data_IF_187680989196
#
_entry.id   IF_187680989196
#
_cell.length_a   1.000
_cell.length_b   1.000
_cell.length_c   1.000
_cell.angle_alpha   90.00
_cell.angle_beta   90.00
_cell.angle_gamma   90.00
#
_symmetry.space_group_name_H-M   'P 1'
#
loop_
_entity.id
_entity.type
_entity.pdbx_description
1 polymer ?
#
# COMPACT_ATOMS: atom_id res chain seq x y z
N UNK A 1 -46.41 -63.91 -74.79
CA UNK A 1 -45.38 -64.99 -73.99
C UNK A 1 -45.79 -65.19 -72.50
N UNK A 2 -46.31 -65.36 -71.83
CA UNK A 2 -46.56 -65.21 -70.53
C UNK A 2 -45.06 -66.23 -69.73
N UNK A 3 -44.70 -65.53 -68.91
CA UNK A 3 -43.20 -66.18 -67.80
C UNK A 3 -44.23 -67.36 -67.14
N UNK A 4 -43.41 -68.69 -67.22
CA UNK A 4 -44.21 -69.75 -66.32
C UNK A 4 -43.70 -69.31 -64.56
N UNK A 5 -44.69 -69.87 -64.06
CA UNK A 5 -44.48 -69.15 -62.58
C UNK A 5 -43.17 -69.35 -61.75
N UNK A 6 -43.10 -70.86 -61.96
CA UNK A 6 -41.97 -71.15 -61.82
C UNK A 6 -40.29 -70.46 -61.78
N UNK A 7 -40.59 -69.68 -62.69
CA UNK A 7 -39.23 -68.97 -63.12
C UNK A 7 -39.92 -67.53 -62.71
N UNK A 8 -40.94 -67.06 -62.66
CA UNK A 8 -41.41 -65.99 -61.69
C UNK A 8 -41.44 -65.84 -60.18
N UNK A 9 -41.46 -67.13 -59.51
CA UNK A 9 -40.54 -67.18 -58.29
C UNK A 9 -39.43 -66.89 -58.05
N UNK A 10 -39.01 -68.01 -58.95
CA UNK A 10 -36.91 -67.87 -58.93
C UNK A 10 -36.34 -66.26 -58.73
N UNK A 11 -37.02 -65.47 -59.83
CA UNK A 11 -36.80 -63.87 -59.93
C UNK A 11 -37.41 -63.56 -59.00
N UNK A 12 -38.25 -63.61 -58.53
CA UNK A 12 -38.93 -62.73 -57.04
C UNK A 12 -37.77 -62.89 -55.51
N UNK A 13 -37.72 -64.43 -55.72
CA UNK A 13 -36.60 -65.00 -54.44
C UNK A 13 -35.49 -64.78 -54.82
N UNK A 14 -34.74 -63.91 -56.40
CA UNK A 14 -33.07 -63.67 -55.98
C UNK A 14 -33.44 -61.96 -55.57
N UNK A 15 -34.66 -61.60 -55.91
CA UNK A 15 -34.62 -60.08 -55.73
C UNK A 15 -35.00 -59.65 -53.93
N UNK A 16 -35.73 -60.78 -53.76
CA UNK A 16 -35.91 -60.50 -52.37
C UNK A 16 -34.56 -60.72 -51.77
N UNK A 17 -33.71 -61.75 -51.88
CA UNK A 17 -32.33 -61.90 -51.53
C UNK A 17 -31.77 -60.87 -51.77
N UNK A 18 -31.52 -60.55 -52.70
CA UNK A 18 -30.91 -58.32 -52.99
C UNK A 18 -31.38 -58.01 -52.11
N UNK A 19 -32.66 -57.71 -51.85
CA UNK A 19 -33.04 -56.45 -51.58
C UNK A 19 -32.62 -56.69 -50.18
N UNK A 20 -33.11 -58.18 -49.31
CA UNK A 20 -32.49 -58.16 -48.17
C UNK A 20 -31.19 -58.09 -47.60
N UNK A 21 -30.23 -58.93 -48.22
CA UNK A 21 -28.51 -59.02 -47.93
C UNK A 21 -27.95 -56.65 -48.16
N UNK A 22 -28.94 -56.26 -48.89
CA UNK A 22 -28.74 -54.82 -48.88
C UNK A 22 -29.32 -54.23 -47.72
N UNK A 23 -30.34 -54.41 -47.37
CA UNK A 23 -31.08 -53.91 -45.57
C UNK A 23 -29.91 -54.44 -44.67
N UNK A 24 -29.91 -55.59 -44.73
CA UNK A 24 -28.79 -56.53 -43.54
C UNK A 24 -27.20 -55.59 -43.92
N UNK A 25 -26.93 -55.26 -45.07
CA UNK A 25 -25.10 -54.89 -44.83
C UNK A 25 -25.48 -52.50 -44.49
N UNK A 26 -26.73 -52.27 -45.22
CA UNK A 26 -27.08 -51.00 -44.62
C UNK A 26 -27.16 -50.71 -43.32
N UNK A 27 -28.11 -51.90 -42.71
CA UNK A 27 -27.67 -51.71 -40.80
C UNK A 27 -26.69 -52.03 -40.08
N UNK A 28 -25.96 -53.12 -40.46
CA UNK A 28 -24.67 -53.53 -40.37
C UNK A 28 -23.82 -52.57 -39.80
N UNK A 29 -23.86 -52.09 -41.84
CA UNK A 29 -22.54 -50.68 -41.73
C UNK A 29 -23.05 -49.31 -40.42
N UNK A 30 -23.75 -48.90 -40.61
CA UNK A 30 -24.59 -47.91 -39.45
C UNK A 30 -24.42 -48.52 -38.26
N UNK A 31 -24.85 -49.69 -37.97
CA UNK A 31 -24.80 -49.73 -36.51
C UNK A 31 -23.48 -50.19 -36.13
N UNK A 32 -22.28 -50.59 -36.86
CA UNK A 32 -21.21 -50.46 -36.40
C UNK A 32 -20.37 -48.83 -36.55
N UNK A 33 -20.27 -48.05 -37.37
CA UNK A 33 -19.90 -47.16 -37.16
C UNK A 33 -20.70 -46.48 -35.77
N UNK A 34 -22.11 -46.06 -35.29
CA UNK A 34 -22.48 -45.83 -34.71
C UNK A 34 -21.83 -46.54 -33.06
N UNK A 35 -21.75 -47.77 -32.76
CA UNK A 35 -20.47 -48.41 -32.13
C UNK A 35 -19.04 -48.14 -31.73
N UNK A 36 -18.19 -47.86 -32.82
CA UNK A 36 -17.07 -47.25 -33.08
C UNK A 36 -17.52 -45.88 -32.16
N UNK A 37 -18.02 -45.20 -32.69
CA UNK A 37 -18.18 -43.59 -32.51
C UNK A 37 -18.47 -43.73 -31.06
N UNK A 38 -19.53 -44.32 -30.34
CA UNK A 38 -19.74 -44.22 -28.83
C UNK A 38 -18.41 -44.58 -28.27
N UNK A 39 -17.90 -45.71 -28.55
CA UNK A 39 -16.71 -46.19 -27.92
C UNK A 39 -15.63 -45.21 -28.02
N UNK A 40 -15.26 -44.45 -28.79
CA UNK A 40 -14.06 -43.30 -28.98
C UNK A 40 -14.69 -42.54 -27.96
N UNK A 41 -15.80 -41.84 -28.19
CA UNK A 41 -16.53 -40.96 -27.22
C UNK A 41 -16.46 -41.38 -25.59
N UNK A 42 -16.65 -42.36 -25.21
CA UNK A 42 -16.49 -42.85 -24.21
C UNK A 42 -15.22 -43.12 -23.55
N UNK A 43 -14.11 -43.34 -24.05
CA UNK A 43 -12.50 -43.43 -23.90
C UNK A 43 -12.41 -41.79 -23.36
N UNK A 44 -12.92 -41.01 -24.51
CA UNK A 44 -12.10 -39.41 -24.29
C UNK A 44 -13.09 -39.01 -22.83
N UNK A 45 -14.78 -39.31 -22.81
CA UNK A 45 -15.01 -38.84 -21.31
C UNK A 45 -14.48 -39.28 -20.40
N UNK A 46 -14.05 -40.74 -20.46
CA UNK A 46 -13.78 -41.38 -19.30
C UNK A 46 -12.10 -40.77 -18.73
N UNK A 47 -11.59 -40.15 -20.00
CA UNK A 47 -10.15 -39.96 -19.77
C UNK A 47 -10.33 -38.31 -18.97
N UNK A 48 -11.39 -37.46 -19.80
CA UNK A 48 -11.57 -36.06 -19.28
C UNK A 48 -12.10 -36.14 -17.13
N UNK A 49 -12.80 -37.00 -17.39
CA UNK A 49 -13.37 -37.78 -15.81
C UNK A 49 -12.24 -37.81 -14.69
N UNK A 50 -11.49 -38.72 -15.05
CA UNK A 50 -9.91 -39.40 -14.53
C UNK A 50 -9.80 -38.09 -14.14
N UNK A 51 -8.96 -37.10 -15.13
CA UNK A 51 -8.19 -36.23 -15.31
C UNK A 51 -9.06 -35.03 -13.75
N UNK A 52 -10.17 -34.93 -13.98
CA UNK A 52 -10.93 -34.23 -13.27
C UNK A 52 -11.27 -34.81 -11.68
N UNK A 53 -11.00 -36.18 -11.54
CA UNK A 53 -10.91 -37.39 -10.56
C UNK A 53 -12.56 -37.17 -10.36
N UNK A 54 -13.33 -37.58 -10.85
CA UNK A 54 -14.74 -37.94 -11.08
C UNK A 54 -14.79 -38.87 -12.13
N UNK A 55 -15.79 -39.90 -10.98
CA UNK A 55 -16.00 -41.60 -11.56
C UNK A 55 -16.67 -41.50 -13.14
N UNK A 56 -15.90 -42.80 -13.33
CA UNK A 56 -15.75 -43.22 -15.29
C UNK A 56 -17.48 -43.38 -15.79
N UNK A 57 -17.76 -42.70 -17.05
CA UNK A 57 -19.07 -43.39 -17.40
C UNK A 57 -19.35 -44.49 -17.40
N UNK A 58 -20.73 -45.18 -17.27
CA UNK A 58 -21.22 -46.01 -16.66
C UNK A 58 -22.17 -46.55 -17.55
N UNK A 59 -22.24 -46.67 -18.98
CA UNK A 59 -23.65 -47.16 -19.74
C UNK A 59 -24.64 -48.17 -18.40
N UNK A 60 -25.97 -47.38 -18.69
CA UNK A 60 -27.01 -47.86 -18.28
C UNK A 60 -27.72 -48.93 -18.87
N UNK A 61 -27.94 -49.87 -18.51
CA UNK A 61 -28.14 -51.18 -19.60
C UNK A 61 -30.37 -51.17 -19.60
N UNK A 62 -30.80 -50.18 -18.71
CA UNK A 62 -31.89 -50.19 -18.53
C UNK A 62 -32.32 -48.77 -19.89
N UNK A 63 -31.33 -48.16 -20.36
CA UNK A 63 -31.63 -47.00 -21.39
C UNK A 63 -31.43 -47.82 -23.16
N UNK A 64 -32.03 -47.19 -24.18
CA UNK A 64 -31.54 -47.57 -25.00
C UNK A 64 -30.49 -47.15 -25.74
N UNK A 65 -29.50 -48.25 -26.63
CA UNK A 65 -28.32 -47.36 -27.33
C UNK A 65 -28.22 -46.42 -27.64
N UNK A 66 -29.15 -45.90 -28.58
CA UNK A 66 -29.67 -44.61 -28.33
C UNK A 66 -29.58 -43.16 -27.97
N UNK A 67 -30.29 -43.81 -26.72
CA UNK A 67 -30.22 -42.63 -26.01
C UNK A 67 -29.01 -42.81 -25.07
N UNK A 68 -28.33 -43.76 -24.61
CA UNK A 68 -27.06 -43.45 -24.18
C UNK A 68 -25.96 -42.57 -25.37
N UNK A 69 -26.04 -42.62 -26.12
CA UNK A 69 -25.15 -42.11 -27.24
C UNK A 69 -25.67 -40.73 -27.07
N UNK A 70 -26.85 -40.16 -26.78
CA UNK A 70 -26.91 -38.73 -26.97
C UNK A 70 -26.48 -38.59 -25.71
N UNK A 71 -26.96 -39.32 -24.40
CA UNK A 71 -26.41 -38.90 -22.96
C UNK A 71 -24.96 -38.66 -23.13
N UNK A 72 -23.91 -39.41 -23.51
CA UNK A 72 -23.02 -39.41 -23.78
C UNK A 72 -22.11 -38.23 -24.19
N UNK A 73 -23.02 -37.94 -25.49
CA UNK A 73 -22.66 -36.98 -26.15
C UNK A 73 -23.20 -35.56 -25.36
N UNK A 74 -23.66 -35.10 -24.98
CA UNK A 74 -24.07 -34.41 -23.94
C UNK A 74 -23.00 -34.21 -23.04
N UNK A 75 -22.72 -35.30 -22.35
CA UNK A 75 -21.53 -35.26 -21.33
C UNK A 75 -20.33 -34.79 -21.56
N UNK A 76 -19.93 -35.36 -22.74
CA UNK A 76 -18.79 -35.23 -23.96
C UNK A 76 -18.59 -33.21 -23.81
N UNK A 77 -19.52 -32.66 -24.63
CA UNK A 77 -19.73 -31.09 -24.76
C UNK A 77 -19.74 -30.33 -22.91
N UNK A 78 -20.43 -30.90 -22.59
CA UNK A 78 -20.23 -30.54 -20.95
C UNK A 78 -19.05 -30.61 -20.22
N UNK A 79 -18.42 -31.26 -20.35
CA UNK A 79 -16.61 -31.72 -19.85
C UNK A 79 -16.11 -30.59 -20.54
N UNK A 80 -15.98 -30.53 -22.34
CA UNK A 80 -15.45 -29.85 -23.11
C UNK A 80 -15.44 -28.76 -22.38
N UNK A 81 -16.39 -27.84 -22.02
CA UNK A 81 -17.26 -26.74 -21.79
C UNK A 81 -16.41 -26.51 -20.58
N UNK A 82 -16.36 -27.10 -19.37
CA UNK A 82 -15.84 -27.26 -18.49
C UNK A 82 -14.35 -27.08 -17.92
N UNK A 83 -13.78 -27.92 -19.25
CA UNK A 83 -12.03 -28.00 -19.30
C UNK A 83 -11.70 -26.93 -19.64
N UNK A 84 -12.31 -26.18 -20.86
CA UNK A 84 -12.44 -24.75 -21.51
C UNK A 84 -12.46 -23.24 -20.58
N UNK A 85 -13.29 -23.60 -19.50
CA UNK A 85 -13.86 -22.77 -18.54
C UNK A 85 -12.15 -22.85 -17.16
N UNK A 86 -11.87 -23.94 -17.24
CA UNK A 86 -11.24 -23.91 -16.15
C UNK A 86 -9.20 -23.60 -16.43
N UNK A 87 -9.30 -23.99 -17.29
CA UNK A 87 -7.97 -23.50 -18.38
C UNK A 87 -7.91 -22.05 -18.44
N UNK A 88 -9.27 -21.46 -19.06
CA UNK A 88 -9.11 -19.76 -19.05
C UNK A 88 -9.02 -19.41 -17.64
N UNK A 89 -9.60 -19.90 -16.57
CA UNK A 89 -9.61 -19.48 -14.87
C UNK A 89 -8.09 -19.23 -15.05
N UNK A 90 -7.23 -20.71 -15.05
CA UNK A 90 -5.80 -21.20 -14.60
C UNK A 90 -5.29 -19.35 -15.47
N UNK A 91 -5.40 -19.44 -16.67
CA UNK A 91 -4.57 -18.86 -17.25
C UNK A 91 -4.60 -17.59 -17.07
N UNK A 92 -6.23 -16.49 -16.60
CA UNK A 92 -6.40 -15.36 -15.88
C UNK A 92 -5.85 -15.46 -14.79
N UNK A 93 -5.54 -15.90 -13.86
CA UNK A 93 -4.87 -16.03 -12.72
C UNK A 93 -3.72 -15.81 -12.45
N UNK A 94 -2.85 -16.86 -13.52
CA UNK A 94 -1.79 -16.59 -13.34
C UNK A 94 -0.97 -15.58 -14.01
N UNK A 95 -1.52 -14.56 -15.32
CA UNK A 95 -1.29 -13.80 -15.73
C UNK A 95 -1.70 -12.51 -15.05
N UNK A 96 -2.44 -12.71 -13.98
CA UNK A 96 -2.54 -11.44 -12.94
C UNK A 96 -1.47 -11.75 -11.85
N UNK A 97 -1.24 -12.50 -11.58
CA UNK A 97 -0.11 -13.98 -10.57
C UNK A 97 1.23 -13.03 -10.86
N UNK A 98 1.91 -13.02 -12.37
CA UNK A 98 2.73 -12.41 -13.34
C UNK A 98 3.10 -11.46 -12.53
N UNK A 99 1.76 -10.12 -12.96
CA UNK A 99 1.51 -8.86 -13.03
C UNK A 99 2.52 -8.33 -11.32
N UNK A 100 1.47 -9.18 -10.56
CA UNK A 100 1.69 -8.54 -9.15
C UNK A 100 3.26 -9.09 -8.21
N UNK A 101 3.32 -10.23 -8.94
CA UNK A 101 5.00 -10.75 -8.60
C UNK A 101 6.36 -9.88 -8.97
N UNK A 102 5.70 -8.83 -10.18
CA UNK A 102 6.52 -8.12 -11.31
C UNK A 102 6.35 -7.13 -10.04
N UNK A 103 5.49 -6.38 -9.89
CA UNK A 103 4.93 -5.42 -9.47
C UNK A 103 5.64 -5.26 -7.94
N UNK A 104 5.69 -6.74 -7.45
CA UNK A 104 6.41 -6.81 -5.98
C UNK A 104 8.10 -6.71 -5.97
N UNK A 105 8.67 -6.74 -7.65
CA UNK A 105 9.57 -7.55 -7.57
C UNK A 105 9.96 -8.94 -7.31
N UNK A 106 9.82 -9.59 -7.37
CA UNK A 106 9.69 -11.41 -7.25
C UNK A 106 9.66 -11.98 -8.42
N UNK A 107 10.26 -13.18 -8.72
CA UNK A 107 10.34 -13.62 -9.88
C UNK A 107 9.19 -14.46 -9.89
N UNK A 108 8.54 -14.47 -10.92
CA UNK A 108 7.25 -15.19 -11.30
C UNK A 108 7.39 -16.63 -11.57
N UNK A 109 7.20 -17.58 -10.65
CA UNK A 109 7.27 -18.67 -10.98
C UNK A 109 5.77 -19.43 -11.34
N UNK A 110 6.23 -19.92 -12.83
CA UNK A 110 4.42 -20.25 -13.43
C UNK A 110 4.05 -21.53 -12.44
N UNK A 111 3.13 -21.71 -11.96
CA UNK A 111 2.25 -22.74 -11.35
C UNK A 111 2.51 -24.13 -12.39
N UNK A 112 3.09 -25.40 -11.44
CA UNK A 112 3.12 -26.33 -12.48
C UNK A 112 1.64 -27.59 -12.50
N UNK A 113 1.39 -27.33 -13.77
CA UNK A 113 -0.09 -28.12 -13.80
C UNK A 113 0.57 -29.31 -14.65
N UNK A 114 0.99 -30.50 -14.01
CA UNK A 114 0.77 -31.94 -14.71
C UNK A 114 -0.22 -32.38 -15.60
N UNK A 115 -1.73 -31.82 -15.14
CA UNK A 115 -2.71 -32.36 -15.42
C UNK A 115 -3.25 -31.41 -16.37
N UNK A 116 -3.81 -32.06 -17.84
CA UNK A 116 -4.76 -31.18 -18.97
C UNK A 116 -5.93 -30.64 -18.52
N UNK A 117 -6.32 -30.79 -17.32
CA UNK A 117 -7.31 -29.72 -16.95
C UNK A 117 -7.19 -29.75 -15.41
N UNK A 118 -7.19 -28.28 -15.20
CA UNK A 118 -6.57 -28.18 -13.46
C UNK A 118 -7.99 -28.48 -12.83
N UNK A 119 -7.59 -29.14 -11.80
CA UNK A 119 -8.53 -29.59 -10.78
C UNK A 119 -9.02 -28.29 -9.75
N UNK A 120 -10.55 -28.20 -9.25
CA UNK A 120 -10.21 -27.16 -8.72
C UNK A 120 -9.47 -27.20 -6.97
N UNK A 121 -8.93 -27.81 -6.51
CA UNK A 121 -8.03 -28.02 -5.50
C UNK A 121 -7.12 -26.39 -6.04
N UNK A 122 -6.56 -26.90 -7.58
CA UNK A 122 -5.35 -26.19 -7.65
C UNK A 122 -5.29 -24.89 -8.01
N UNK A 123 -7.07 -24.48 -8.49
CA UNK A 123 -7.71 -23.22 -8.78
C UNK A 123 -7.49 -22.42 -7.29
N UNK A 124 -8.14 -23.12 -6.29
CA UNK A 124 -8.32 -23.17 -4.75
C UNK A 124 -6.96 -22.40 -4.47
N UNK A 125 -6.10 -23.16 -4.65
CA UNK A 125 -4.68 -22.67 -3.76
C UNK A 125 -3.94 -21.36 -5.11
N UNK A 126 -4.16 -21.61 -6.59
CA UNK A 126 -3.78 -20.42 -6.62
C UNK A 126 -4.41 -19.31 -6.55
N UNK A 127 -5.85 -19.32 -6.38
CA UNK A 127 -6.80 -18.16 -6.15
C UNK A 127 -5.95 -17.81 -4.43
N UNK A 128 -6.14 -18.81 -3.38
CA UNK A 128 -5.25 -18.36 -1.91
C UNK A 128 -3.91 -17.78 -2.45
N UNK A 129 -3.40 -18.11 -3.38
CA UNK A 129 -1.44 -17.66 -3.65
C UNK A 129 -1.94 -16.19 -4.56
N UNK A 130 -2.84 -15.80 -5.24
CA UNK A 130 -3.44 -14.51 -5.90
C UNK A 130 -3.48 -13.40 -4.64
N UNK A 131 -4.56 -13.74 -4.33
CA UNK A 131 -4.96 -12.75 -2.99
C UNK A 131 -3.87 -12.63 -1.60
N UNK A 132 -3.41 -13.30 -1.40
CA UNK A 132 -1.46 -13.08 -0.20
C UNK A 132 -1.04 -12.03 -0.97
N UNK A 133 -0.46 -12.30 -2.52
CA UNK A 133 0.31 -11.63 -2.91
C UNK A 133 -0.26 -10.13 -3.38
N UNK A 134 -1.53 -10.23 -3.41
CA UNK A 134 -2.03 -8.63 -3.22
C UNK A 134 -2.61 -7.97 -1.95
N UNK A 135 -2.77 -8.70 -0.95
CA UNK A 135 -2.86 -8.31 -0.14
C UNK A 135 -1.11 -7.63 0.53
N UNK A 136 -0.32 -8.46 0.35
CA UNK A 136 1.20 -8.04 0.55
C UNK A 136 1.50 -7.01 -0.49
N UNK A 137 1.31 -6.74 -1.99
CA UNK A 137 1.16 -5.60 -2.56
C UNK A 137 0.57 -4.41 -1.99
N UNK A 138 -0.91 -4.08 -1.35
CA UNK A 138 -1.36 -3.41 -0.88
C UNK A 138 -0.80 -2.79 0.09
N UNK A 139 -0.28 -3.57 1.23
CA UNK A 139 -0.23 -3.75 1.89
C UNK A 139 1.55 -2.61 1.85
N UNK A 140 2.46 -2.90 1.44
CA UNK A 140 4.05 -2.53 0.99
C UNK A 140 3.21 -1.27 0.01
N UNK A 141 2.36 -0.85 -0.82
CA UNK A 141 2.18 0.15 -1.46
C UNK A 141 1.95 1.54 -0.76
N UNK A 142 0.71 1.06 0.24
CA UNK A 142 0.12 1.78 1.19
C UNK A 142 1.03 2.57 2.12
N UNK A 143 1.71 1.44 2.68
CA UNK A 143 3.06 1.70 3.42
C UNK A 143 3.95 3.31 2.72
N UNK A 144 4.39 2.61 1.55
CA UNK A 144 5.33 3.35 0.51
C UNK A 144 4.94 4.92 0.34
N UNK A 145 3.64 5.17 -0.39
CA UNK A 145 2.73 5.93 -0.30
C UNK A 145 2.59 6.95 1.07
N UNK A 146 2.28 6.04 2.38
CA UNK A 146 2.47 7.02 3.39
C UNK A 146 3.63 7.80 3.72
N UNK A 147 4.75 6.99 3.85
CA UNK A 147 6.19 7.74 3.71
C UNK A 147 6.63 8.40 2.28
N UNK A 148 6.33 8.15 1.41
CA UNK A 148 6.38 9.68 0.52
C UNK A 148 5.81 11.16 0.68
N UNK A 149 4.14 10.50 1.16
CA UNK A 149 3.64 11.91 1.14
C UNK A 149 4.26 12.72 2.43
N UNK A 150 4.97 11.83 3.28
CA UNK A 150 5.37 12.41 4.89
C UNK A 150 6.95 13.08 4.55
N UNK A 151 7.12 12.39 3.40
CA UNK A 151 9.32 13.00 3.09
C UNK A 151 8.83 14.14 2.27
N UNK A 152 7.75 14.71 1.09
CA UNK A 152 7.26 15.35 0.58
C UNK A 152 7.06 17.04 1.50
N UNK A 153 6.23 16.89 2.65
CA UNK A 153 6.27 17.67 3.43
C UNK A 153 7.66 18.05 4.24
N UNK A 154 8.62 17.00 4.58
CA UNK A 154 9.63 17.46 5.24
C UNK A 154 10.35 17.93 4.68
N UNK A 155 10.51 17.32 3.37
CA UNK A 155 11.28 18.24 2.18
C UNK A 155 10.84 19.68 1.92
N UNK A 156 9.72 20.19 1.98
CA UNK A 156 9.03 20.93 1.60
C UNK A 156 9.84 22.16 2.87
N UNK A 157 9.30 21.15 4.19
CA UNK A 157 9.98 22.40 5.49
C UNK A 157 10.85 22.44 5.75
N UNK A 158 12.14 21.99 5.48
CA UNK A 158 13.50 21.94 5.24
C UNK A 158 14.22 22.36 4.07
N UNK A 159 13.81 23.01 3.50
CA UNK A 159 14.10 23.12 1.50
C UNK A 159 15.18 21.99 1.25
N UNK A 160 14.57 20.98 1.80
CA UNK A 160 16.18 19.93 1.06
C UNK A 160 16.23 19.83 -0.14
N UNK A 161 16.78 20.19 -0.91
CA UNK A 161 17.51 19.45 -2.73
C UNK A 161 17.22 18.02 -2.60
N UNK A 162 16.75 17.52 -2.96
CA UNK A 162 16.76 16.01 -3.44
C UNK A 162 17.68 15.72 -4.63
N UNK A 163 18.49 14.55 -4.91
CA UNK A 163 19.25 14.08 -5.96
C UNK A 163 18.08 13.38 -6.66
N UNK A 164 18.45 13.40 -7.95
CA UNK A 164 18.24 12.80 -8.90
C UNK A 164 17.18 11.44 -8.83
N UNK A 165 18.29 10.44 -7.82
CA UNK A 165 17.73 9.32 -7.35
C UNK A 165 16.38 9.56 -6.25
N UNK A 166 16.55 10.44 -5.57
CA UNK A 166 16.04 10.58 -4.46
C UNK A 166 14.27 11.46 -4.89
N UNK A 167 14.64 11.98 -5.55
CA UNK A 167 13.58 12.83 -6.80
C UNK A 167 12.76 11.48 -7.43
N UNK A 168 13.00 10.68 -7.72
CA UNK A 168 12.78 9.38 -8.62
C UNK A 168 11.59 8.51 -7.71
N UNK A 169 12.61 8.62 -6.31
CA UNK A 169 11.60 7.73 -5.11
C UNK A 169 10.56 8.46 -4.57
N UNK A 170 10.27 9.84 -4.88
CA UNK A 170 9.29 11.25 -4.31
C UNK A 170 8.12 10.97 -5.60
N UNK A 171 8.47 11.00 -6.81
CA UNK A 171 7.93 11.46 -7.51
C UNK A 171 7.60 10.49 -8.91
N UNK A 172 7.78 9.39 -9.11
CA UNK A 172 7.76 8.01 -9.33
C UNK A 172 6.20 7.39 -9.26
N UNK A 173 5.37 7.14 -10.73
CA UNK A 173 4.39 7.35 -10.31
C UNK A 173 3.99 5.72 -10.83
N UNK A 174 4.89 4.86 -10.83
CA UNK A 174 4.94 3.11 -11.67
C UNK A 174 6.18 2.86 -10.52
N UNK A 175 6.39 2.48 -9.59
CA UNK A 175 7.27 1.54 -8.51
C UNK A 175 7.19 0.48 -8.62
N UNK A 176 7.99 -0.27 -8.99
CA UNK A 176 8.28 -1.77 -8.16
C UNK A 176 9.20 -1.73 -6.97
N UNK A 177 7.79 -2.30 -6.19
CA UNK A 177 8.41 -2.42 -5.01
C UNK A 177 9.19 -3.91 -4.46
N UNK A 178 10.19 -3.44 -4.67
CA UNK A 178 11.08 -4.28 -4.45
C UNK A 178 11.41 -4.36 -3.07
N UNK A 179 11.75 -5.02 -2.38
CA UNK A 179 12.23 -4.81 -1.13
C UNK A 179 13.36 -4.21 -0.96
N UNK A 180 14.79 -3.64 -1.95
CA UNK A 180 15.56 -2.92 -1.88
C UNK A 180 14.92 -1.47 -2.22
N UNK A 181 14.50 -1.50 -2.97
CA UNK A 181 13.47 -0.36 -3.46
C UNK A 181 12.57 0.39 -1.90
N UNK A 182 11.72 -0.30 -0.98
CA UNK A 182 11.11 -0.05 -0.06
C UNK A 182 11.83 0.29 1.17
N UNK A 183 13.05 -0.61 1.11
CA UNK A 183 14.01 -0.12 2.33
C UNK A 183 14.72 1.54 2.01
N UNK A 184 14.91 1.47 0.33
CA UNK A 184 15.69 2.93 -0.16
C UNK A 184 14.75 4.14 0.57
N UNK A 185 13.36 3.59 0.46
CA UNK A 185 12.38 5.52 0.88
C UNK A 185 12.23 5.38 2.10
N UNK A 186 12.59 3.73 3.15
CA UNK A 186 12.58 3.95 4.15
C UNK A 186 13.60 4.52 4.70
N UNK A 187 14.73 4.19 4.02
CA UNK A 187 16.09 5.38 4.60
C UNK A 187 16.36 6.66 4.34
N UNK A 188 15.23 7.39 2.70
CA UNK A 188 15.46 8.64 2.67
C UNK A 188 14.42 9.28 3.85
N UNK A 189 13.68 8.29 4.23
CA UNK A 189 12.48 9.13 5.07
C UNK A 189 13.41 9.50 6.46
N UNK A 190 14.04 8.57 6.75
CA UNK A 190 14.81 8.11 8.01
C UNK A 190 15.92 9.52 8.46
N UNK A 191 16.67 9.83 6.86
CA UNK A 191 17.26 10.78 6.49
C UNK A 191 16.60 12.06 7.09
N UNK A 192 16.14 12.48 6.16
CA UNK A 192 14.99 13.76 5.88
C UNK A 192 14.53 13.81 7.56
N UNK A 193 14.17 12.67 8.43
CA UNK A 193 13.62 12.95 9.64
C UNK A 193 14.90 13.66 10.14
N UNK A 194 15.64 12.82 10.54
CA UNK A 194 17.37 13.20 10.73
C UNK A 194 17.40 15.17 10.93
N UNK A 195 17.38 14.54 9.26
CA UNK A 195 17.79 16.70 9.23
C UNK A 195 16.42 17.89 9.54
N UNK A 196 15.66 17.36 9.70
CA UNK A 196 14.17 18.23 10.06
C UNK A 196 15.00 18.05 11.70
N UNK A 197 15.27 16.94 12.27
CA UNK A 197 15.15 17.13 13.69
C UNK A 197 16.35 18.09 14.28
N UNK A 198 18.04 18.46 13.09
CA UNK A 198 18.57 19.14 13.43
C UNK A 198 18.50 20.35 13.34
N UNK A 199 18.05 20.75 12.17
CA UNK A 199 17.41 21.58 12.06
C UNK A 199 16.40 22.42 12.98
N UNK A 200 15.43 21.96 13.42
CA UNK A 200 14.72 22.33 14.40
C UNK A 200 15.35 22.52 15.57
N UNK A 201 16.46 21.40 16.01
CA UNK A 201 17.08 22.34 17.26
C UNK A 201 18.69 23.53 17.37
N UNK A 202 18.47 23.63 16.24
CA UNK A 202 19.72 24.62 15.75
C UNK A 202 18.66 25.76 15.30
N UNK A 203 17.40 25.59 15.09
CA UNK A 203 16.78 26.84 15.28
C UNK A 203 16.23 27.45 16.40
N UNK A 204 16.16 26.61 17.62
CA UNK A 204 15.63 26.98 19.02
C UNK A 204 16.87 27.18 19.79
N UNK A 205 17.97 26.74 19.58
CA UNK A 205 19.52 27.09 19.63
C UNK A 205 19.31 29.14 19.45
N UNK A 206 19.27 29.38 18.02
CA UNK A 206 18.99 30.57 17.47
C UNK A 206 17.94 31.65 18.48
N UNK A 207 17.11 31.09 18.02
CA UNK A 207 16.12 31.70 18.81
C UNK A 207 16.15 31.70 20.28
N UNK A 208 16.75 31.29 21.38
CA UNK A 208 17.44 31.54 22.62
C UNK A 208 18.35 32.43 22.98
N UNK A 209 19.66 32.47 21.63
CA UNK A 209 20.76 33.17 21.54
C UNK A 209 20.27 34.72 20.94
N UNK A 210 19.00 34.95 20.06
CA UNK A 210 18.27 35.94 19.93
C UNK A 210 17.79 36.35 21.06
N UNK A 211 17.06 35.89 22.14
CA UNK A 211 16.20 36.14 23.30
C UNK A 211 17.65 36.66 23.87
N UNK A 212 17.95 36.24 24.65
CA UNK A 212 19.25 37.00 25.21
C UNK A 212 20.23 37.95 24.80
N UNK A 213 20.39 38.13 23.92
CA UNK A 213 20.87 39.47 22.97
C UNK A 213 19.32 40.64 23.23
N UNK A 214 18.58 40.49 22.80
CA UNK A 214 17.41 41.09 22.64
C UNK A 214 17.10 41.76 24.31
N UNK A 215 17.71 41.36 25.51
CA UNK A 215 17.50 41.08 26.66
C UNK A 215 19.07 41.95 27.18
N UNK A 216 19.85 42.07 27.19
CA UNK A 216 20.88 42.63 26.86
C UNK A 216 21.09 43.64 26.17
N UNK A 217 20.64 44.13 25.12
CA UNK A 217 20.25 45.58 24.29
C UNK A 217 19.22 45.70 25.01
N UNK A 218 18.50 45.67 25.87
CA UNK A 218 17.30 46.40 26.15
C UNK A 218 16.22 46.78 25.18
N UNK A 219 15.78 45.92 24.42
CA UNK A 219 15.19 45.70 23.29
C UNK A 219 13.82 45.69 23.92
N UNK A 220 13.00 46.98 22.92
CA UNK A 220 11.57 47.04 23.53
C UNK A 220 10.91 45.65 22.83
N UNK A 221 9.88 45.03 24.20
CA UNK A 221 8.95 44.07 23.85
C UNK A 221 7.87 44.00 22.90
N UNK A 222 7.77 45.58 22.22
CA UNK A 222 7.12 45.25 20.83
C UNK A 222 7.92 45.25 19.71
N UNK A 223 8.58 45.97 19.76
CA UNK A 223 9.94 45.40 18.61
C UNK A 223 10.14 44.47 18.50
N UNK A 224 10.45 42.91 19.67
CA UNK A 224 10.50 41.87 19.83
C UNK A 224 9.33 41.14 19.26
N UNK A 225 8.02 41.16 19.58
CA UNK A 225 6.91 40.86 18.98
C UNK A 225 7.11 40.65 17.32
N UNK A 226 6.81 42.25 16.76
CA UNK A 226 6.93 42.30 15.23
C UNK A 226 8.20 41.74 14.45
N UNK A 227 9.16 41.52 15.20
CA UNK A 227 10.10 40.37 14.56
C UNK A 227 9.86 38.94 14.36
N UNK A 228 9.10 38.71 15.60
CA UNK A 228 8.75 37.04 15.66
C UNK A 228 7.44 37.12 15.10
N UNK A 229 6.45 37.59 14.74
CA UNK A 229 5.04 37.52 14.16
C UNK A 229 5.03 37.62 12.49
N UNK A 230 6.64 38.42 12.06
CA UNK A 230 6.75 38.58 11.09
C UNK A 230 7.61 36.90 10.30
N UNK A 231 7.60 36.11 10.90
CA UNK A 231 8.78 34.99 10.93
C UNK A 231 7.66 34.07 9.89
N UNK A 232 7.29 33.85 8.92
CA UNK A 232 6.79 32.54 8.07
C UNK A 232 7.34 32.38 7.31
N UNK A 233 7.50 31.12 6.96
CA UNK A 233 8.35 30.24 5.86
C UNK A 233 8.94 28.98 6.29
N UNK A 234 9.94 28.18 5.89
CA UNK A 234 10.73 26.78 6.05
C UNK A 234 11.18 27.16 7.29
N UNK A 235 12.41 26.14 7.57
CA UNK A 235 12.91 26.27 9.14
C UNK A 235 14.37 26.56 8.33
N UNK A 236 14.89 26.29 7.29
CA UNK A 236 16.04 26.95 6.64
C UNK A 236 15.94 28.37 6.76
N UNK A 237 14.72 28.96 6.20
CA UNK A 237 14.42 29.99 6.07
C UNK A 237 14.52 31.18 7.61
N UNK A 238 14.07 30.38 8.60
CA UNK A 238 13.87 31.21 9.70
C UNK A 238 14.88 31.13 10.34
N UNK A 239 16.02 29.97 10.72
CA UNK A 239 17.18 29.89 11.16
C UNK A 239 18.05 31.22 10.28
N UNK A 240 17.99 31.54 8.70
CA UNK A 240 18.68 32.37 8.04
C UNK A 240 18.67 33.56 8.47
N UNK A 241 16.84 34.00 8.59
CA UNK A 241 16.57 35.18 9.57
C UNK A 241 17.22 35.48 10.77
N UNK A 242 16.97 34.44 11.97
CA UNK A 242 17.70 34.62 13.07
C UNK A 242 19.39 34.99 13.03
N UNK A 243 20.17 33.89 11.99
CA UNK A 243 21.33 34.50 12.44
C UNK A 243 21.76 35.61 11.73
N UNK A 244 21.17 35.97 10.19
CA UNK A 244 21.40 37.56 9.90
C UNK A 244 20.93 38.57 11.79
N UNK A 245 19.86 38.32 11.97
CA UNK A 245 19.13 39.39 13.26
C UNK A 245 20.70 39.26 14.07
N UNK A 246 21.16 37.86 14.74
CA UNK A 246 21.55 37.94 15.90
C UNK A 246 23.26 38.45 14.87
N UNK A 247 23.70 38.46 14.17
CA UNK A 247 24.96 38.94 13.68
C UNK A 247 25.14 40.66 13.41
N UNK A 248 24.04 41.35 13.25
CA UNK A 248 23.37 42.53 13.15
C UNK A 248 23.64 43.10 14.72
N UNK A 249 22.68 42.83 15.75
CA UNK A 249 22.82 42.76 16.90
C UNK A 249 24.18 42.57 17.77
N UNK A 250 25.02 41.62 17.38
CA UNK A 250 26.79 41.64 18.19
C UNK A 250 27.35 42.51 17.29
N UNK A 251 27.17 43.03 16.04
CA UNK A 251 28.07 43.97 15.55
C UNK A 251 27.66 45.65 16.27
N UNK A 252 26.42 46.15 16.39
CA UNK A 252 26.19 47.18 17.37
C UNK A 252 26.31 47.29 18.30
N UNK A 253 26.60 46.07 19.06
CA UNK A 253 27.37 45.58 20.53
C UNK A 253 28.66 46.24 20.69
N UNK A 254 28.93 45.77 19.70
CA UNK A 254 30.86 45.88 19.37
C UNK A 254 30.96 47.48 19.08
N UNK A 255 30.13 47.67 18.26
CA UNK A 255 30.49 49.37 18.19
C UNK A 255 29.94 50.64 18.97
N UNK A 256 29.37 50.38 20.31
CA UNK A 256 29.20 50.89 21.29
C UNK A 256 28.02 51.90 20.46
N UNK A 257 27.12 51.69 19.60
CA UNK A 257 26.14 52.64 19.30
C UNK A 257 24.53 52.09 19.59
N UNK A 258 24.71 51.71 21.19
CA UNK A 258 23.55 52.05 21.59
C UNK A 258 22.30 52.97 20.99
N UNK A 259 23.06 54.17 21.06
CA UNK A 259 22.39 55.45 21.49
C UNK A 259 21.64 56.18 19.87
N UNK A 260 22.33 54.96 18.69
CA UNK A 260 21.70 55.65 17.27
C UNK A 260 20.51 54.37 17.25
N UNK A 261 20.31 53.56 18.06
CA UNK A 261 19.03 52.56 17.15
C UNK A 261 17.67 53.36 17.99
N UNK A 262 17.96 53.85 19.01
CA UNK A 262 16.62 54.85 19.53
C UNK A 262 16.23 55.69 18.51
N UNK A 263 16.83 56.36 17.85
CA UNK A 263 16.78 57.26 17.02
C UNK A 263 16.38 57.10 14.96
N UNK A 264 17.35 55.80 14.76
CA UNK A 264 17.04 55.57 13.09
C UNK A 264 15.51 54.73 12.98
N UNK A 265 14.87 54.00 14.16
CA UNK A 265 13.52 53.11 13.93
C UNK A 265 12.26 53.90 15.02
N UNK A 266 12.27 55.57 15.00
CA UNK A 266 11.01 56.20 15.22
C UNK A 266 10.29 55.69 14.07
N UNK A 267 8.97 54.60 14.20
CA UNK A 267 8.19 54.55 13.18
C UNK A 267 7.52 55.96 12.01
N UNK A 268 8.66 56.26 11.00
CA UNK A 268 7.84 57.69 10.07
C UNK A 268 6.33 57.06 9.87
N UNK A 269 5.27 57.63 10.81
CA UNK A 269 3.89 58.21 10.20
C UNK A 269 4.21 58.61 9.07
N UNK A 270 4.48 58.07 7.98
CA UNK A 270 3.64 58.47 6.71
C UNK A 270 2.10 58.97 6.52
N UNK A 271 2.21 60.07 7.32
CA UNK A 271 0.49 60.57 6.80
C UNK A 271 0.35 60.73 5.66
N UNK A 272 -0.13 60.13 4.82
CA UNK A 272 -0.80 59.86 3.67
C UNK A 272 -1.67 60.94 3.29
N UNK A 273 -1.62 62.49 2.88
CA UNK A 273 -2.22 63.09 2.46
C UNK A 273 -3.24 62.71 2.29
N UNK A 274 -4.65 62.58 2.72
CA UNK A 274 -6.12 62.45 2.29
C UNK A 274 -6.26 63.97 1.95
N UNK A 275 -6.40 64.42 1.10
CA UNK A 275 -7.16 65.16 0.29
C UNK A 275 -9.04 65.39 0.21
N UNK A 276 -9.52 65.72 1.39
CA UNK A 276 -10.41 66.07 1.69
C UNK A 276 -11.31 67.46 0.63
N UNK A 277 -12.46 66.89 -0.41
CA UNK A 277 -13.28 67.79 -0.91
C UNK A 277 -14.24 67.53 0.30
N UNK A 278 -15.20 68.12 0.73
CA UNK A 278 -16.45 68.33 1.57
C UNK A 278 -16.45 67.26 2.68
N UNK A 279 -16.32 68.64 4.03
CA UNK A 279 -17.59 68.89 5.00
C UNK A 279 -17.73 67.24 6.07
N UNK A 280 -17.25 67.14 6.89
CA UNK A 280 -17.73 67.51 8.18
C UNK A 280 -16.84 67.48 9.64
N UNK A 281 -17.24 67.92 10.32
CA UNK A 281 -16.79 67.86 11.59
C UNK A 281 -15.26 67.86 12.29
N UNK A 282 -14.76 68.57 12.80
CA UNK A 282 -13.95 68.47 13.95
C UNK A 282 -14.10 67.88 15.37
N UNK A 283 -13.83 66.74 15.89
CA UNK A 283 -14.08 66.64 17.48
C UNK A 283 -12.69 66.26 18.05
N UNK A 284 -12.11 67.43 18.61
CA UNK A 284 -10.90 67.30 19.74
C UNK A 284 -11.36 65.84 20.83
N UNK A 285 -10.39 65.15 21.14
CA UNK A 285 -10.51 64.39 22.10
C UNK A 285 -9.15 64.47 22.52
N UNK A 286 -9.30 65.34 23.97
CA UNK A 286 -9.10 65.15 24.98
C UNK A 286 -8.91 64.30 25.93
N UNK A 287 -7.97 63.59 26.17
CA UNK A 287 -7.55 62.98 27.53
C UNK A 287 -8.94 62.01 28.05
N UNK A 288 -8.84 60.74 27.67
CA UNK A 288 -9.16 59.39 28.48
C UNK A 288 -8.25 58.85 29.38
N UNK A 289 -7.24 58.86 29.59
CA UNK A 289 -6.41 58.45 30.55
C UNK A 289 -5.74 58.03 32.06
N UNK A 290 -7.85 57.97 32.52
CA UNK A 290 -7.30 57.63 33.99
C UNK A 290 -8.67 56.84 34.84
N UNK A 291 -9.49 56.45 33.36
CA UNK A 291 -10.76 55.47 33.95
C UNK A 291 -10.46 54.04 33.59
N UNK A 292 -9.58 53.91 32.84
CA UNK A 292 -9.29 52.38 32.72
C UNK A 292 -8.76 51.73 33.10
N UNK A 293 -7.89 52.15 33.80
CA UNK A 293 -6.54 52.20 34.56
C UNK A 293 -7.07 51.00 36.03
N UNK A 294 -8.06 51.59 36.42
CA UNK A 294 -8.80 50.97 38.16
C UNK A 294 -9.56 49.97 37.61
N UNK A 295 -9.97 49.25 36.72
CA UNK A 295 -10.49 48.07 36.08
C UNK A 295 -9.47 47.02 35.85
N UNK A 296 -8.67 47.04 35.27
CA UNK A 296 -7.64 46.09 34.84
C UNK A 296 -7.00 45.49 35.28
N UNK A 297 -6.59 46.18 36.65
CA UNK A 297 -5.52 46.13 37.67
C UNK A 297 -6.20 44.92 38.44
N UNK A 298 -7.36 44.64 38.76
CA UNK A 298 -7.48 42.81 39.71
C UNK A 298 -8.04 42.35 38.48
N UNK A 299 -7.81 42.16 37.04
CA UNK A 299 -8.05 40.85 35.99
C UNK A 299 -6.57 40.62 35.39
N UNK A 300 -5.66 41.32 35.74
CA UNK A 300 -4.06 41.03 35.09
C UNK A 300 -3.28 40.17 36.21
N UNK A 301 -3.52 40.20 37.89
CA UNK A 301 -2.86 39.26 38.47
C UNK A 301 -3.60 38.28 38.84
N UNK A 302 -5.03 37.93 38.54
CA UNK A 302 -5.40 36.33 38.40
C UNK A 302 -5.66 35.57 37.08
N UNK A 303 -5.08 35.84 36.29
CA UNK A 303 -4.85 35.93 34.58
C UNK A 303 -3.82 35.36 34.63
N UNK A 304 -2.62 35.62 35.18
CA UNK A 304 -1.26 35.20 34.55
C UNK A 304 -0.89 34.24 35.74
N UNK A 305 -1.90 34.03 36.54
CA UNK A 305 -1.36 32.84 37.61
C UNK A 305 -1.94 31.32 36.88
N UNK A 306 -3.04 31.58 36.31
CA UNK A 306 -4.37 30.38 36.17
C UNK A 306 -3.57 30.02 34.21
N UNK A 307 -3.62 30.71 33.82
CA UNK A 307 -3.30 30.23 32.27
C UNK A 307 -1.52 29.81 32.35
N UNK A 308 -0.84 29.91 33.07
CA UNK A 308 0.47 29.40 33.71
C UNK A 308 0.56 27.50 33.98
N UNK A 309 -0.59 27.78 34.76
CA UNK A 309 -0.97 26.42 35.56
C UNK A 309 -1.28 25.52 34.99
N UNK A 310 -2.67 26.04 33.99
CA UNK A 310 -3.08 24.99 33.43
C UNK A 310 -2.21 24.07 31.91
N UNK A 311 -1.29 25.23 31.62
CA UNK A 311 -0.62 24.59 30.24
C UNK A 311 0.71 23.80 30.93
N UNK A 312 1.26 23.99 32.09
CA UNK A 312 1.74 23.57 32.89
C UNK A 312 1.59 22.11 33.26
N UNK A 313 0.31 21.65 33.84
CA UNK A 313 -0.71 20.98 34.33
C UNK A 313 -0.85 19.72 33.01
N UNK A 314 -1.17 20.51 31.69
CA UNK A 314 -1.51 19.84 30.61
C UNK A 314 -0.14 18.98 29.60
N UNK A 315 1.20 19.95 30.41
CA UNK A 315 2.34 18.96 29.95
C UNK A 315 2.86 18.16 30.47
N UNK A 316 2.41 18.34 31.83
CA UNK A 316 2.83 17.04 32.93
C UNK A 316 1.94 16.01 32.42
N UNK A 317 0.24 16.04 32.32
CA UNK A 317 0.13 15.11 32.16
C UNK A 317 0.11 14.55 30.54
N UNK A 318 0.65 14.78 29.77
CA UNK A 318 1.21 14.47 28.57
C UNK A 318 2.66 13.81 28.58
N UNK A 319 3.43 14.10 29.66
CA UNK A 319 4.54 13.58 30.03
C UNK A 319 4.12 12.24 30.89
N UNK A 320 3.24 12.57 31.41
CA UNK A 320 3.20 11.60 32.01
C UNK A 320 2.38 10.05 31.32
N UNK A 321 1.86 10.43 30.42
CA UNK A 321 1.46 9.61 29.48
C UNK A 321 2.51 9.13 28.55
N UNK A 322 3.06 10.35 27.60
CA UNK A 322 4.38 9.37 27.54
C UNK A 322 5.34 8.35 28.26
N UNK A 323 5.50 9.01 29.38
CA UNK A 323 6.43 7.76 30.38
C UNK A 323 5.74 6.34 30.74
N UNK A 324 4.19 6.42 31.20
CA UNK A 324 3.27 5.17 30.95
C UNK A 324 3.67 4.83 29.28
N UNK A 325 3.46 4.87 28.48
CA UNK A 325 3.69 4.43 26.92
C UNK A 325 5.26 3.98 26.60
N UNK A 326 5.73 4.53 27.28
CA UNK A 326 7.39 4.14 27.46
C UNK A 326 7.98 2.79 28.05
N UNK A 327 6.98 2.98 29.34
CA UNK A 327 7.03 1.53 30.41
C UNK A 327 6.10 0.55 29.56
N UNK A 328 5.18 0.74 28.86
CA UNK A 328 4.67 -0.74 28.22
C UNK A 328 5.36 -0.91 26.95
N UNK A 329 6.31 -0.25 26.52
CA UNK A 329 6.80 -0.55 25.22
C UNK A 329 8.10 -1.07 25.64
N UNK A 330 8.76 -0.70 26.58
CA UNK A 330 9.82 -1.78 27.76
C UNK A 330 9.55 -3.12 28.10
N UNK A 331 7.98 -3.14 28.51
CA UNK A 331 7.61 -4.28 28.72
C UNK A 331 7.32 -5.56 27.26
N UNK A 332 6.69 -4.50 26.30
CA UNK A 332 6.80 -5.28 25.01
C UNK A 332 7.85 -5.89 24.50
N UNK A 333 9.21 -5.18 24.85
CA UNK A 333 10.81 -5.48 24.20
C UNK A 333 11.02 -6.46 25.36
N UNK A 334 10.84 -6.45 26.40
CA UNK A 334 10.93 -7.70 27.17
C UNK A 334 10.27 -9.09 26.88
N UNK A 335 9.09 -9.14 26.78
CA UNK A 335 8.33 -10.33 26.07
C UNK A 335 8.93 -10.97 24.76
N UNK A 336 9.08 -9.74 24.01
CA UNK A 336 9.84 -10.22 22.60
C UNK A 336 11.38 -10.96 22.82
N UNK A 337 11.70 -10.03 23.44
CA UNK A 337 13.80 -10.85 23.94
C UNK A 337 13.45 -12.46 24.33
N UNK A 338 12.30 -12.61 25.75
CA UNK A 338 12.08 -13.80 26.29
C UNK A 338 11.96 -14.53 24.59
N UNK A 339 11.06 -14.47 24.03
CA UNK A 339 10.55 -14.92 22.58
C UNK A 339 11.51 -15.74 21.46
N UNK A 340 12.40 -14.27 21.83
CA UNK A 340 13.85 -14.62 20.55
C UNK A 340 14.91 -15.84 21.45
N UNK A 341 14.72 -15.34 23.00
CA UNK A 341 15.77 -16.38 23.22
C UNK A 341 15.48 -18.30 23.23
N UNK A 342 13.37 -18.35 23.36
CA UNK A 342 13.43 -19.95 23.36
C UNK A 342 13.32 -19.88 22.04
N UNK A 343 13.24 -18.98 21.04
CA UNK A 343 13.41 -19.46 19.76
C UNK A 343 14.94 -20.33 19.26
N UNK A 344 16.00 -18.98 20.19
CA UNK A 344 17.49 -19.36 20.09
C UNK A 344 17.53 -20.90 20.52
N UNK A 345 16.64 -21.34 21.92
CA UNK A 345 17.14 -22.67 22.33
C UNK A 345 16.36 -23.73 21.44
N UNK A 346 15.27 -23.19 20.60
CA UNK A 346 14.86 -24.28 19.69
C UNK A 346 15.95 -24.53 18.76
N UNK A 347 16.25 -23.21 17.95
CA UNK A 347 17.39 -23.39 16.82
C UNK A 347 18.39 -24.54 17.28
N UNK A 348 18.79 -24.05 18.52
CA UNK A 348 20.73 -25.22 19.02
C UNK A 348 19.30 -26.64 19.33
N UNK A 349 18.69 -26.80 19.75
CA UNK A 349 18.57 -28.11 20.11
C UNK A 349 17.79 -28.86 18.76
N UNK A 350 17.68 -28.36 17.57
CA UNK A 350 17.36 -28.77 16.20
C UNK A 350 18.62 -28.72 15.89
N UNK A 351 19.50 -28.20 15.27
CA UNK A 351 21.10 -28.38 14.96
C UNK A 351 21.51 -29.76 15.37
N UNK A 352 21.82 -29.75 17.05
CA UNK A 352 21.88 -30.59 17.52
C UNK A 352 21.39 -31.85 17.44
N UNK A 353 19.67 -32.33 17.13
CA UNK A 353 18.95 -33.41 16.36
C UNK A 353 19.79 -33.78 15.23
N UNK A 354 20.09 -32.68 13.71
CA UNK A 354 20.49 -32.62 12.66
C UNK A 354 22.21 -33.54 13.10
N UNK A 355 22.98 -32.83 13.74
CA UNK A 355 24.34 -33.59 13.78
C UNK A 355 24.54 -35.10 14.25
N UNK A 356 22.99 -35.44 15.32
CA UNK A 356 23.32 -36.77 15.79
C UNK A 356 22.56 -37.65 14.62
N UNK A 357 21.65 -37.07 13.76
CA UNK A 357 21.12 -38.02 12.52
C UNK A 357 21.93 -37.73 11.67
N UNK A 358 22.84 -37.16 11.54
CA UNK A 358 24.39 -37.14 10.67
C UNK A 358 25.51 -38.14 10.88
N UNK A 359 25.49 -38.18 12.13
CA UNK A 359 26.02 -39.61 13.11
C UNK A 359 25.93 -40.76 12.54
N UNK A 360 24.41 -40.88 12.75
CA UNK A 360 23.46 -42.31 12.99
C UNK A 360 24.09 -43.03 11.52
N UNK A 361 24.00 -42.04 10.07
CA UNK A 361 23.77 -42.10 8.73
C UNK A 361 24.75 -42.67 8.17
N UNK A 362 26.54 -42.23 9.10
CA UNK A 362 27.46 -42.89 8.66
C UNK A 362 27.94 -44.02 9.77
N UNK A 363 27.14 -45.03 10.22
CA UNK A 363 27.57 -46.09 10.45
C UNK A 363 26.97 -47.61 9.33
#
# INVERSE_FOLDING_TARGET
MDLPHTTRDHRMNRMFKSITNFIERLHQNELNQLMGEFTVRRNQVNIMLRSLSLDPYIPDRAKSFLSQSKELTAKYYELIRTRNNRLKQMKDMCEELASVQMLLGEAYVKPNSEKDIPSKVELDQLRSVLKRKRNQLTTVQTHCDHLRRQMIKIQADIDFEANFQEEELLTSSTIIYKHSVVKRIENLYQKLCTLQSEAEIELEMLKRKFVQLCYLLEIDDQLFTTFTDSLKGSINEKQDFYRKRISAFVELRQTKQVNLFRNEFKPEVRSIPIMDENEKTYVEIVSISSELNEKCSLNSSMNKSIGNAMYDEKLEFKLQQMQQQLKVNEKTLDELNYEYDELVEKLFNLEHQLELSIKSNKK
#
